data_IF_972983398914
#
_entry.id   IF_972983398914
#
_cell.length_a   1.000
_cell.length_b   1.000
_cell.length_c   1.000
_cell.angle_alpha   90.00
_cell.angle_beta   90.00
_cell.angle_gamma   90.00
#
_symmetry.space_group_name_H-M   'P 1'
#
loop_
_entity.id
_entity.type
_entity.pdbx_description
1 polymer ?
#
# COMPACT_ATOMS: atom_id res chain seq x y z
N UNK A 1 -10.91 33.96 5.93
CA UNK A 1 -9.75 33.08 5.92
C UNK A 1 -10.15 31.21 6.02
N UNK A 2 -9.80 30.83 4.83
CA UNK A 2 -9.69 29.83 4.28
C UNK A 2 -8.56 29.24 4.62
N UNK A 3 -8.91 28.23 5.55
CA UNK A 3 -8.00 26.82 6.28
C UNK A 3 -7.73 25.80 4.51
N UNK A 4 -6.40 26.29 4.52
CA UNK A 4 -5.87 25.01 3.22
C UNK A 4 -5.89 24.21 3.89
N UNK A 5 -6.74 23.30 3.57
CA UNK A 5 -6.96 21.55 3.64
C UNK A 5 -5.61 21.34 3.16
N UNK A 6 -4.22 20.91 3.70
CA UNK A 6 -3.29 20.34 2.75
C UNK A 6 -3.91 18.62 2.58
N UNK A 7 -4.82 18.95 1.71
CA UNK A 7 -5.10 17.13 1.28
C UNK A 7 -3.84 16.34 0.76
N UNK A 8 -3.93 15.18 1.28
CA UNK A 8 -2.57 14.46 1.22
C UNK A 8 -2.83 13.73 -0.45
N UNK A 9 -2.18 14.87 -1.25
CA UNK A 9 -2.22 14.05 -2.77
C UNK A 9 -0.83 12.79 -2.71
N UNK A 10 -1.76 11.82 -3.08
CA UNK A 10 -1.34 10.64 -2.96
C UNK A 10 -0.78 10.03 -4.38
N UNK A 11 -1.12 10.88 -5.00
CA UNK A 11 -0.40 10.85 -6.57
C UNK A 11 0.98 11.53 -6.28
N UNK A 12 1.21 12.93 -5.49
CA UNK A 12 2.50 13.38 -5.08
C UNK A 12 3.09 13.06 -4.07
N UNK A 13 4.03 13.30 -3.49
CA UNK A 13 4.71 12.93 -2.26
C UNK A 13 3.97 12.39 -1.07
N UNK A 14 3.02 12.14 -1.24
CA UNK A 14 2.69 12.00 0.24
C UNK A 14 1.98 10.45 0.00
N UNK A 15 2.05 9.70 1.25
CA UNK A 15 1.27 8.26 1.90
C UNK A 15 0.57 8.99 2.82
N UNK A 16 -0.96 7.85 2.58
CA UNK A 16 -1.54 7.64 3.64
C UNK A 16 -1.07 6.70 4.62
N UNK A 17 -1.21 7.13 5.49
CA UNK A 17 -1.05 6.04 7.00
C UNK A 17 -2.53 6.25 7.82
N UNK A 18 -3.00 5.50 7.54
CA UNK A 18 -4.08 5.17 8.24
C UNK A 18 -4.65 3.88 9.38
N UNK A 19 -4.60 4.43 10.63
CA UNK A 19 -5.00 3.70 11.86
C UNK A 19 -6.38 3.35 11.76
N UNK A 20 -6.26 1.87 11.95
CA UNK A 20 -7.66 1.14 12.21
C UNK A 20 -8.37 1.52 12.90
N UNK A 21 -9.93 2.21 13.63
CA UNK A 21 -10.37 2.36 14.91
C UNK A 21 -9.44 2.58 15.61
N UNK A 22 -8.60 3.72 15.78
CA UNK A 22 -7.90 3.96 16.86
C UNK A 22 -7.45 2.85 17.65
N UNK A 23 -7.09 1.46 17.03
CA UNK A 23 -6.30 0.31 17.71
C UNK A 23 -4.86 0.94 17.74
N UNK A 24 -3.85 1.87 17.17
CA UNK A 24 -3.27 2.12 17.06
C UNK A 24 -2.32 1.13 15.80
N UNK A 25 -2.91 0.35 15.53
CA UNK A 25 -2.07 -0.30 14.05
C UNK A 25 -2.70 0.49 12.64
N UNK A 26 -1.23 0.53 12.21
CA UNK A 26 -1.39 1.82 10.96
C UNK A 26 -1.37 0.87 9.76
N UNK A 27 -1.66 1.20 8.79
CA UNK A 27 -1.36 0.78 7.11
C UNK A 27 -1.40 1.92 6.15
N UNK A 28 -0.48 1.39 5.60
CA UNK A 28 0.01 1.99 4.19
C UNK A 28 -1.00 1.78 2.85
N UNK A 29 -1.09 3.00 1.65
CA UNK A 29 -1.52 2.83 0.47
C UNK A 29 0.25 2.10 0.22
N UNK A 30 -0.24 1.65 -1.19
CA UNK A 30 1.28 1.43 -2.06
C UNK A 30 1.74 2.60 -2.68
N UNK A 31 2.84 3.18 -2.26
CA UNK A 31 3.45 4.19 -2.61
C UNK A 31 3.99 5.12 -4.25
N UNK A 32 3.62 6.23 -4.22
CA UNK A 32 3.45 6.72 -5.59
C UNK A 32 5.07 6.95 -6.05
N UNK A 33 5.55 7.32 -7.41
CA UNK A 33 7.25 7.16 -7.39
C UNK A 33 7.60 8.84 -6.81
N UNK A 34 6.90 9.44 -6.70
CA UNK A 34 7.32 10.44 -6.10
C UNK A 34 7.39 11.01 -4.72
N UNK A 35 6.75 9.88 -3.93
CA UNK A 35 6.70 10.08 -2.32
C UNK A 35 8.06 8.77 -1.82
N UNK A 36 8.04 7.63 -2.98
CA UNK A 36 9.53 6.67 -2.70
C UNK A 36 10.50 7.49 -2.73
N UNK A 37 11.03 8.08 -3.95
CA UNK A 37 11.73 8.96 -4.23
C UNK A 37 12.10 9.92 -3.24
N UNK A 38 11.30 10.92 -2.52
CA UNK A 38 11.47 11.57 -1.79
C UNK A 38 12.11 11.50 -0.48
N UNK A 39 11.67 10.10 0.04
CA UNK A 39 12.61 9.38 0.89
C UNK A 39 13.72 8.50 1.08
N UNK A 40 14.41 8.52 -1.14
CA UNK A 40 15.12 7.61 -0.96
C UNK A 40 15.49 6.58 -1.90
N UNK A 41 13.95 6.22 -2.38
CA UNK A 41 13.96 5.08 -2.76
C UNK A 41 13.77 3.65 -2.16
N UNK A 42 13.29 2.40 -2.76
CA UNK A 42 13.43 1.37 -2.21
C UNK A 42 13.86 0.32 -3.45
N UNK A 43 14.13 -0.74 -3.45
CA UNK A 43 13.69 -1.62 -5.41
C UNK A 43 12.45 -1.76 -4.96
N UNK A 44 12.38 -1.91 -6.41
CA UNK A 44 11.03 -2.02 -7.47
C UNK A 44 11.36 -2.66 -8.36
N UNK A 45 9.90 -2.98 -9.35
CA UNK A 45 9.70 -3.79 -10.47
C UNK A 45 9.20 -3.45 -11.72
N UNK A 46 9.20 -1.62 -11.44
CA UNK A 46 8.55 -0.86 -12.69
C UNK A 46 7.59 0.16 -12.36
N UNK A 47 6.65 0.67 -12.57
CA UNK A 47 5.50 1.81 -12.44
C UNK A 47 4.36 1.66 -13.18
N UNK A 48 3.11 1.57 -12.67
CA UNK A 48 1.85 2.44 -13.67
C UNK A 48 1.54 3.52 -13.11
N UNK A 49 0.78 4.08 -13.87
CA UNK A 49 0.33 5.22 -13.88
C UNK A 49 -1.55 5.12 -13.40
N UNK A 50 -1.83 5.58 -12.76
CA UNK A 50 -3.20 5.76 -12.43
C UNK A 50 -4.33 6.38 -13.25
N UNK A 51 -5.31 6.21 -13.58
CA UNK A 51 -5.66 6.64 -14.57
C UNK A 51 -7.52 7.56 -13.96
N UNK A 52 -7.30 7.38 -12.59
CA UNK A 52 -8.17 7.99 -11.95
C UNK A 52 -9.27 7.00 -11.74
N UNK A 53 -9.53 6.01 -12.31
CA UNK A 53 -10.91 4.82 -12.09
C UNK A 53 -10.41 4.12 -11.41
N UNK A 54 -8.96 3.98 -10.78
CA UNK A 54 -9.21 2.86 -9.39
C UNK A 54 -7.83 3.51 -8.64
N UNK A 55 -7.65 4.96 -8.89
CA UNK A 55 -6.49 5.13 -8.26
C UNK A 55 -6.21 6.69 -8.82
N UNK A 56 -5.56 7.24 -7.81
CA UNK A 56 -4.85 8.88 -8.17
C UNK A 56 -4.82 9.26 -9.46
N UNK A 57 -5.35 10.15 -9.84
CA UNK A 57 -5.03 10.21 -11.65
C UNK A 57 -3.72 11.10 -11.76
N UNK A 58 -2.97 10.39 -12.54
CA UNK A 58 -1.58 11.13 -13.20
C UNK A 58 -0.33 10.98 -12.07
N UNK A 59 -0.76 10.13 -11.37
CA UNK A 59 0.40 9.21 -10.35
C UNK A 59 0.93 8.46 -10.77
N UNK A 60 2.16 8.10 -10.87
CA UNK A 60 3.03 7.02 -10.83
C UNK A 60 2.81 6.32 -9.89
N UNK A 61 2.78 5.22 -9.68
CA UNK A 61 3.05 3.99 -8.67
C UNK A 61 3.79 2.89 -8.67
N UNK A 62 4.74 2.72 -7.80
CA UNK A 62 5.83 1.86 -7.95
C UNK A 62 4.94 0.37 -7.90
N UNK A 63 5.76 -0.39 -8.65
CA UNK A 63 5.36 -2.28 -8.16
C UNK A 63 6.16 -2.65 -8.11
N UNK A 64 5.94 -3.66 -7.32
CA UNK A 64 6.73 -4.61 -5.91
C UNK A 64 6.39 -6.04 -6.43
N UNK A 65 7.56 -6.82 -6.88
CA UNK A 65 7.37 -8.57 -6.60
C UNK A 65 7.36 -8.97 -4.97
N UNK A 66 7.05 -10.15 -4.57
CA UNK A 66 6.74 -10.31 -3.30
C UNK A 66 8.35 -10.01 -2.29
N UNK A 67 9.64 -9.84 -3.02
CA UNK A 67 10.62 -9.33 -2.28
C UNK A 67 10.65 -7.73 -1.92
N UNK A 68 10.45 -7.38 -2.95
CA UNK A 68 10.83 -6.10 -2.95
C UNK A 68 9.31 -5.50 -2.40
N UNK A 69 8.77 -5.67 -2.28
CA UNK A 69 7.39 -5.42 -1.53
C UNK A 69 7.94 -5.78 0.06
N UNK A 70 8.44 -7.06 0.66
CA UNK A 70 9.06 -6.47 1.75
C UNK A 70 9.84 -5.46 2.22
N UNK A 71 11.18 -5.54 1.41
CA UNK A 71 12.00 -4.64 1.30
C UNK A 71 11.59 -3.37 0.98
N UNK A 72 10.04 -2.99 0.77
CA UNK A 72 9.47 -1.25 1.08
C UNK A 72 9.61 -0.98 2.25
N UNK A 73 8.77 -2.44 3.16
CA UNK A 73 8.34 -2.14 4.64
C UNK A 73 9.65 -1.91 5.46
N UNK A 74 10.99 -2.61 4.92
CA UNK A 74 12.07 -2.51 5.49
C UNK A 74 12.61 -1.04 5.24
N UNK A 75 12.27 -0.33 4.48
CA UNK A 75 12.76 1.20 4.16
C UNK A 75 11.91 1.78 5.07
N UNK A 76 10.43 2.03 5.13
CA UNK A 76 9.91 2.34 6.05
C UNK A 76 10.13 2.35 7.85
N UNK A 77 10.74 0.96 7.92
CA UNK A 77 11.38 1.23 8.80
C UNK A 77 13.04 1.99 8.82
N UNK A 78 13.78 2.18 8.50
CA UNK A 78 14.83 2.83 8.27
C UNK A 78 14.25 3.91 8.56
N UNK A 79 13.52 5.07 7.60
CA UNK A 79 12.74 6.08 7.96
C UNK A 79 11.91 6.70 9.09
N UNK A 80 11.55 5.74 9.75
CA UNK A 80 11.28 5.58 11.13
C UNK A 80 9.68 6.31 10.74
N UNK A 81 9.13 5.65 9.23
CA UNK A 81 7.68 5.67 9.08
C UNK A 81 6.30 6.22 9.72
N UNK A 82 5.66 7.56 9.66
CA UNK A 82 4.56 7.78 10.80
C UNK A 82 5.45 7.63 12.62
N UNK A 83 6.79 8.00 12.32
CA UNK A 83 7.12 7.77 14.07
C UNK A 83 7.41 6.39 14.01
N UNK A 84 7.76 4.99 13.38
CA UNK A 84 7.69 4.40 13.55
C UNK A 84 8.60 3.00 13.23
N UNK A 85 9.13 1.94 13.60
CA UNK A 85 10.53 1.51 12.93
C UNK A 85 10.04 -0.60 12.71
N UNK A 86 9.06 -1.06 12.55
CA UNK A 86 8.60 -1.90 13.00
C UNK A 86 7.06 -2.38 12.09
N UNK A 87 7.05 -1.79 10.75
CA UNK A 87 6.24 -1.77 9.48
C UNK A 87 7.07 -3.43 9.17
N UNK A 88 5.88 -3.82 8.69
CA UNK A 88 6.30 -5.13 8.16
C UNK A 88 4.50 -5.39 6.81
N UNK A 89 5.31 -5.95 5.87
CA UNK A 89 4.19 -6.47 4.55
C UNK A 89 2.47 -7.16 5.37
N UNK A 90 1.52 -6.31 4.57
CA UNK A 90 0.20 -7.23 5.41
C UNK A 90 -0.17 -8.41 5.24
N UNK A 91 -0.65 -8.78 6.27
CA UNK A 91 -1.07 -9.85 6.10
C UNK A 91 -2.63 -9.94 4.83
N UNK A 92 -2.62 -11.12 4.23
CA UNK A 92 -3.91 -11.20 3.55
C UNK A 92 -5.31 -11.02 4.93
N UNK A 93 -5.64 -11.30 5.88
CA UNK A 93 -6.29 -10.91 6.69
C UNK A 93 -6.81 -9.40 7.03
N UNK A 94 -5.38 -8.82 7.08
CA UNK A 94 -5.63 -7.38 7.25
C UNK A 94 -5.89 -6.76 6.02
N UNK A 95 -5.41 -7.02 5.15
CA UNK A 95 -5.72 -6.80 3.69
C UNK A 95 -7.31 -6.84 3.40
N UNK A 96 -7.71 -7.94 3.59
CA UNK A 96 -9.23 -8.26 3.10
C UNK A 96 -10.45 -8.34 4.32
N UNK A 97 -9.67 -8.36 5.67
CA UNK A 97 -11.20 -8.16 6.67
C UNK A 97 -11.06 -7.20 7.57
N UNK A 98 -9.71 -6.57 7.62
CA UNK A 98 -9.32 -6.07 8.78
C UNK A 98 -9.71 -4.01 7.56
N UNK A 99 -9.65 -4.38 6.57
CA UNK A 99 -9.23 -3.57 5.47
C UNK A 99 -10.35 -3.47 4.38
N UNK A 100 -10.69 -3.96 3.81
CA UNK A 100 -11.33 -4.50 2.63
C UNK A 100 -12.91 -4.76 3.18
N UNK A 101 -13.33 -5.80 3.52
CA UNK A 101 -14.63 -5.76 4.44
C UNK A 101 -14.77 -4.85 4.97
N UNK A 102 -14.13 -4.04 5.75
CA UNK A 102 -14.75 -2.88 7.23
C UNK A 102 -14.85 -1.74 5.99
N UNK A 103 -14.80 -1.20 5.08
CA UNK A 103 -14.34 0.04 4.14
C UNK A 103 -14.71 0.16 2.72
N UNK A 104 -14.89 -1.42 2.28
CA UNK A 104 -15.14 -1.74 0.97
C UNK A 104 -14.50 -1.07 0.05
N UNK A 105 -14.07 -0.66 -1.57
CA UNK A 105 -13.56 -0.44 -2.49
C UNK A 105 -12.27 0.97 -2.11
N UNK A 106 -11.08 0.49 -1.89
CA UNK A 106 -9.91 1.22 -0.75
C UNK A 106 -9.77 3.02 -1.82
N UNK A 107 -10.24 2.95 -3.24
CA UNK A 107 -10.16 3.65 -3.85
C UNK A 107 -11.05 4.76 -3.85
N UNK A 108 -12.42 4.37 -3.67
CA UNK A 108 -13.50 4.95 -3.15
C UNK A 108 -13.28 5.84 -1.68
N UNK A 109 -12.95 4.56 -0.60
CA UNK A 109 -12.86 4.85 0.59
C UNK A 109 -11.88 5.73 1.02
N UNK A 110 -10.77 5.97 0.15
CA UNK A 110 -9.13 6.62 0.79
C UNK A 110 -8.51 6.85 -0.20
N UNK A 111 -8.77 6.66 -1.74
CA UNK A 111 -8.10 7.17 -2.67
C UNK A 111 -6.65 6.17 -3.07
N UNK A 112 -6.89 5.39 -2.55
CA UNK A 112 -5.77 4.64 -2.36
C UNK A 112 -5.75 4.18 -4.43
N UNK A 113 -4.16 3.23 -4.36
CA UNK A 113 -4.06 2.74 -6.02
C UNK A 113 -4.75 1.08 -5.85
N UNK A 114 -5.61 0.78 -6.94
CA UNK A 114 -5.93 -0.28 -6.26
C UNK A 114 -6.27 -0.92 -8.10
N UNK A 115 -5.44 -0.49 -9.01
CA UNK A 115 -5.83 -0.84 -9.89
C UNK A 115 -4.70 -2.21 -10.26
N UNK A 116 -3.60 -2.58 -9.48
CA UNK A 116 -2.94 -4.24 -9.11
C UNK A 116 -3.78 -4.63 -7.68
N UNK A 117 -3.63 -5.50 -7.42
CA UNK A 117 -3.35 -6.45 -6.20
C UNK A 117 -2.28 -5.91 -5.12
N UNK A 118 -2.88 -6.02 -3.68
CA UNK A 118 -2.27 -5.78 -2.75
C UNK A 118 -1.58 -7.16 -2.28
N UNK A 119 0.16 -6.93 -2.07
CA UNK A 119 0.92 -8.53 -1.62
C UNK A 119 0.36 -8.66 -0.31
N UNK A 120 0.38 -9.69 0.28
CA UNK A 120 0.44 -10.17 1.14
C UNK A 120 1.58 -11.18 2.10
N UNK A 121 1.96 -10.96 2.60
CA UNK A 121 3.00 -11.63 3.65
C UNK A 121 2.34 -13.16 4.16
N UNK A 122 1.19 -13.59 3.73
CA UNK A 122 0.51 -14.92 3.82
C UNK A 122 1.14 -16.01 3.09
N UNK A 123 1.93 -17.08 3.05
CA UNK A 123 1.98 -17.73 2.38
C UNK A 123 1.02 -19.02 1.47
N UNK A 124 0.92 -19.47 0.33
CA UNK A 124 0.11 -20.53 0.11
C UNK A 124 0.75 -21.50 -0.95
N UNK A 125 1.98 -22.39 -0.13
CA UNK A 125 2.56 -23.52 -0.55
C UNK A 125 4.36 -22.48 -1.12
N UNK A 126 4.14 -22.36 -2.06
CA UNK A 126 5.24 -21.59 -3.02
C UNK A 126 4.72 -20.47 -3.85
N UNK A 127 3.24 -20.33 -3.35
CA UNK A 127 2.72 -18.60 -3.73
C UNK A 127 2.40 -17.74 -2.57
N UNK A 128 2.24 -16.95 -3.23
CA UNK A 128 1.76 -15.56 -1.83
C UNK A 128 0.17 -15.08 -2.12
N UNK A 129 -0.43 -15.21 -1.29
CA UNK A 129 -1.67 -14.19 -1.04
C UNK A 129 -1.67 -12.76 -1.48
N UNK A 130 -2.43 -12.24 -2.58
CA UNK A 130 -2.86 -11.07 -2.30
C UNK A 130 -4.22 -10.79 -2.70
N UNK A 131 -4.54 -9.59 -2.47
CA UNK A 131 -5.75 -9.10 -2.39
C UNK A 131 -6.03 -7.57 -3.15
N UNK A 132 -7.38 -7.81 -3.81
CA UNK A 132 -7.84 -6.81 -5.07
C UNK A 132 -8.33 -5.94 -3.72
N UNK A 133 -7.66 -4.54 -4.00
CA UNK A 133 -9.06 -3.43 -2.82
C UNK A 133 -9.93 -3.31 -3.82
N UNK A 134 -10.16 -3.29 -4.52
CA UNK A 134 -11.63 -2.98 -5.58
C UNK A 134 -12.44 -3.46 -5.03
N UNK A 135 -12.79 -4.60 -5.12
CA UNK A 135 -13.72 -5.66 -5.26
C UNK A 135 -13.37 -7.18 -4.36
N UNK A 136 -12.48 -6.97 -3.27
CA UNK A 136 -12.11 -7.94 -2.22
C UNK A 136 -11.67 -9.47 -2.67
N UNK A 137 -11.85 -9.40 -3.81
CA UNK A 137 -11.10 -10.64 -4.52
C UNK A 137 -9.62 -10.89 -3.73
N UNK A 138 -9.51 -13.00 -3.21
CA UNK A 138 -8.33 -13.06 -3.19
C UNK A 138 -7.70 -13.95 -3.67
N UNK A 139 -6.81 -14.00 -4.76
CA UNK A 139 -5.63 -14.97 -5.27
C UNK A 139 -4.68 -15.22 -4.87
N UNK A 140 -3.71 -16.05 -4.98
CA UNK A 140 -2.52 -16.37 -4.65
C UNK A 140 -1.58 -16.74 -6.03
N UNK A 141 -0.60 -16.07 -5.88
CA UNK A 141 0.58 -15.73 -7.12
C UNK A 141 1.78 -16.11 -6.60
N UNK A 142 2.71 -16.41 -7.66
CA UNK A 142 3.74 -16.54 -7.74
C UNK A 142 4.35 -14.97 -7.42
N UNK A 143 6.05 -15.13 -6.59
CA UNK A 143 6.24 -14.06 -6.06
C UNK A 143 7.27 -13.28 -6.81
N UNK A 144 7.07 -13.44 -8.32
CA UNK A 144 7.89 -12.73 -9.68
C UNK A 144 6.79 -11.94 -9.70
N UNK A 145 5.32 -12.22 -9.98
CA UNK A 145 4.62 -11.16 -10.07
C UNK A 145 5.02 -9.82 -9.35
N UNK A 146 4.13 -8.64 -10.21
CA UNK A 146 4.27 -7.23 -9.47
C UNK A 146 3.05 -6.86 -9.64
N UNK A 147 2.80 -6.23 -8.08
CA UNK A 147 1.78 -5.74 -7.51
C UNK A 147 2.16 -4.56 -6.36
N UNK A 148 0.75 -4.18 -6.26
CA UNK A 148 0.97 -2.73 -5.04
C UNK A 148 1.35 -3.35 -3.50
N UNK A 149 1.66 -2.76 -2.86
CA UNK A 149 1.91 -2.86 -1.38
C UNK A 149 1.52 -1.92 -0.20
N UNK A 150 0.75 -2.49 0.61
CA UNK A 150 0.82 -1.96 2.09
C UNK A 150 1.39 -2.50 3.16
N UNK A 151 2.17 -1.68 3.85
CA UNK A 151 3.04 -2.02 5.28
C UNK A 151 2.15 -1.56 6.23
N UNK A 152 2.31 -2.63 7.56
CA UNK A 152 1.40 -2.67 8.60
C UNK A 152 2.19 -2.43 9.38
N UNK A 153 2.55 -1.58 10.36
CA UNK A 153 3.07 -1.55 11.96
C UNK A 153 1.87 -1.31 13.07
N UNK A 154 2.06 -2.32 14.07
CA UNK A 154 1.18 -2.16 15.28
C UNK A 154 1.99 -1.74 16.34
N UNK A 155 1.20 -1.13 16.91
CA UNK A 155 1.50 0.07 18.47
C UNK A 155 2.45 -0.71 18.89
#
# INVERSE_FOLDING_TARGET
NTVEVNVCNLAGTCIDIYDRGGSGKLLTNSPSAAYLDSIGGSATNGTHTESGNSGPVGGDFYLFDWNNANALCTTYNTHSLGGRTNWRLATRDELKTELYDAFGPMFIARGWPTNYYYWSATPNGSLYYDVDLVNGYVFSNQPSLTGYVSCVSNP
#
